data_IF_433808804726
#
_entry.id   IF_433808804726
#
_cell.length_a   1.000
_cell.length_b   1.000
_cell.length_c   1.000
_cell.angle_alpha   90.00
_cell.angle_beta   90.00
_cell.angle_gamma   90.00
#
_symmetry.space_group_name_H-M   'P 1'
#
loop_
_entity.id
_entity.type
_entity.pdbx_description
1 polymer ?
#
# COMPACT_ATOMS: atom_id res chain seq x y z
N UNK A 1 -54.47 37.31 -21.91
CA UNK A 1 -53.02 37.10 -21.18
C UNK A 1 -53.14 36.83 -20.10
N UNK A 2 -52.85 35.26 -19.64
CA UNK A 2 -52.55 34.60 -18.63
C UNK A 2 -51.59 34.87 -17.52
N UNK A 3 -51.84 35.29 -16.35
CA UNK A 3 -50.68 36.15 -15.32
C UNK A 3 -49.98 35.06 -14.79
N UNK A 4 -48.64 34.79 -14.96
CA UNK A 4 -47.34 34.00 -14.92
C UNK A 4 -47.70 34.04 -13.32
N UNK A 5 -48.45 33.14 -12.92
CA UNK A 5 -47.74 32.88 -11.06
C UNK A 5 -46.40 32.93 -11.07
N UNK A 6 -45.82 34.34 -10.50
CA UNK A 6 -44.74 34.35 -9.95
C UNK A 6 -44.43 33.24 -8.67
N UNK A 7 -43.87 31.84 -9.12
CA UNK A 7 -43.02 30.94 -8.20
C UNK A 7 -42.26 31.96 -7.51
N UNK A 8 -42.65 31.95 -6.24
CA UNK A 8 -41.75 31.93 -5.18
C UNK A 8 -40.60 31.00 -5.20
N UNK A 9 -39.03 31.71 -5.41
CA UNK A 9 -38.27 30.89 -5.26
C UNK A 9 -37.98 30.44 -3.59
N UNK A 10 -38.06 28.88 -3.12
CA UNK A 10 -37.96 29.22 -1.49
C UNK A 10 -36.42 29.11 -1.56
N UNK A 11 -36.05 29.75 -0.63
CA UNK A 11 -34.52 30.37 0.21
C UNK A 11 -34.63 29.59 1.69
N UNK A 12 -33.63 29.14 2.12
CA UNK A 12 -33.60 28.62 3.07
C UNK A 12 -32.88 29.81 4.00
N UNK A 13 -33.63 29.70 4.89
CA UNK A 13 -32.60 30.81 6.23
C UNK A 13 -31.52 30.36 6.69
N UNK A 14 -30.41 31.07 6.41
CA UNK A 14 -29.20 30.65 7.01
C UNK A 14 -29.07 30.84 8.62
N UNK A 15 -28.44 30.41 9.06
CA UNK A 15 -27.79 30.58 10.14
C UNK A 15 -27.95 31.81 11.11
N UNK A 16 -27.23 33.06 10.29
CA UNK A 16 -26.87 34.81 10.69
C UNK A 16 -28.50 34.92 10.13
N UNK A 17 -29.51 35.03 9.38
CA UNK A 17 -30.66 34.66 9.45
C UNK A 17 -31.75 35.12 10.03
N UNK A 18 -31.53 33.87 11.47
CA UNK A 18 -32.02 32.78 12.12
C UNK A 18 -31.48 34.21 13.57
N UNK A 19 -30.41 34.40 13.63
CA UNK A 19 -30.18 35.08 14.73
C UNK A 19 -30.41 36.66 14.54
N UNK A 20 -30.54 37.28 13.78
CA UNK A 20 -31.01 38.28 13.32
C UNK A 20 -32.80 38.42 13.38
N UNK A 21 -33.38 37.34 13.17
CA UNK A 21 -34.82 37.33 13.54
C UNK A 21 -34.95 37.43 14.99
N UNK A 22 -34.37 36.86 15.74
CA UNK A 22 -34.24 36.32 17.22
C UNK A 22 -34.21 37.32 18.01
N UNK A 23 -32.96 38.25 17.25
CA UNK A 23 -32.12 39.58 18.04
C UNK A 23 -33.11 40.59 17.82
N UNK A 24 -33.80 40.86 16.56
CA UNK A 24 -35.24 41.52 16.39
C UNK A 24 -36.27 41.48 16.84
N UNK A 25 -36.59 40.29 17.07
CA UNK A 25 -37.66 39.63 17.97
C UNK A 25 -37.83 39.88 19.54
N UNK A 26 -36.35 40.63 19.96
CA UNK A 26 -36.06 40.66 21.31
C UNK A 26 -35.63 41.85 21.73
N UNK A 27 -35.66 42.81 20.35
CA UNK A 27 -35.78 44.51 20.47
C UNK A 27 -37.41 45.15 20.39
N UNK A 28 -38.03 43.82 20.30
CA UNK A 28 -39.87 44.17 20.27
C UNK A 28 -40.15 44.59 18.34
N UNK A 29 -39.77 44.10 17.74
CA UNK A 29 -40.12 44.17 16.22
C UNK A 29 -41.06 42.88 15.78
N UNK A 30 -42.07 43.30 15.46
CA UNK A 30 -43.35 42.62 15.05
C UNK A 30 -42.51 41.52 13.57
N UNK A 31 -43.11 40.47 13.53
CA UNK A 31 -42.93 39.59 12.65
C UNK A 31 -43.22 40.26 11.09
N UNK A 32 -43.90 41.23 11.08
CA UNK A 32 -44.14 41.54 9.44
C UNK A 32 -42.96 43.03 9.32
N UNK A 33 -42.64 43.21 10.41
CA UNK A 33 -41.58 44.51 9.98
C UNK A 33 -40.02 43.83 9.79
N UNK A 34 -40.17 42.97 10.51
CA UNK A 34 -38.74 42.02 10.45
C UNK A 34 -38.37 41.05 9.00
N UNK A 35 -39.72 40.46 8.88
CA UNK A 35 -39.68 39.80 7.28
C UNK A 35 -39.68 40.67 5.95
N UNK A 36 -40.04 42.33 6.57
CA UNK A 36 -39.93 43.29 5.50
C UNK A 36 -38.07 43.40 5.63
N UNK A 37 -37.67 43.82 6.68
CA UNK A 37 -36.35 44.30 6.54
C UNK A 37 -35.42 43.25 6.38
N UNK A 38 -35.94 41.54 6.10
CA UNK A 38 -34.87 40.41 5.95
C UNK A 38 -35.00 39.94 4.37
N UNK A 39 -36.85 40.37 4.01
CA UNK A 39 -37.14 39.92 2.78
C UNK A 39 -37.66 38.60 2.77
N UNK A 40 -38.07 38.17 3.99
CA UNK A 40 -38.92 37.02 4.29
C UNK A 40 -40.46 37.29 4.85
N UNK A 41 -41.28 36.04 4.64
CA UNK A 41 -42.34 35.95 5.31
C UNK A 41 -42.24 36.41 6.57
N UNK A 42 -43.30 36.59 6.92
CA UNK A 42 -43.98 36.70 8.40
C UNK A 42 -44.42 35.20 8.64
N UNK A 43 -44.55 34.24 8.11
CA UNK A 43 -44.53 32.82 8.86
C UNK A 43 -43.54 32.42 9.10
N UNK A 44 -42.02 32.86 7.92
CA UNK A 44 -41.07 32.26 8.12
C UNK A 44 -39.85 32.78 9.76
N UNK A 45 -40.74 34.00 10.07
CA UNK A 45 -40.25 34.84 11.21
C UNK A 45 -41.02 34.06 12.24
N UNK A 46 -42.13 33.83 11.80
CA UNK A 46 -42.93 33.60 13.25
C UNK A 46 -42.50 31.72 13.55
N UNK A 47 -42.17 31.42 12.38
CA UNK A 47 -42.16 29.76 13.20
C UNK A 47 -40.19 29.89 13.19
N UNK A 48 -39.31 30.30 13.29
CA UNK A 48 -38.11 30.62 13.34
C UNK A 48 -38.42 31.18 15.11
N UNK A 49 -39.17 32.09 15.45
CA UNK A 49 -39.13 32.68 16.74
C UNK A 49 -39.41 31.37 17.30
N UNK A 50 -40.50 30.96 17.34
CA UNK A 50 -41.56 29.72 17.83
C UNK A 50 -40.61 28.42 18.42
N UNK A 51 -39.55 28.46 17.06
CA UNK A 51 -38.64 27.19 17.33
C UNK A 51 -37.98 27.50 18.27
N UNK A 52 -37.22 28.92 18.50
CA UNK A 52 -35.92 29.48 19.35
C UNK A 52 -36.79 29.36 20.93
N UNK A 53 -38.30 30.47 20.76
CA UNK A 53 -38.77 30.04 22.01
C UNK A 53 -38.97 28.24 22.88
N UNK A 54 -39.49 27.22 21.98
CA UNK A 54 -39.72 25.97 22.10
C UNK A 54 -38.09 25.07 22.76
N UNK A 55 -37.03 25.72 21.75
CA UNK A 55 -36.15 24.45 21.68
C UNK A 55 -34.37 24.83 21.89
N UNK A 56 -34.74 26.31 22.03
CA UNK A 56 -33.37 27.46 22.02
C UNK A 56 -32.17 27.17 21.31
N UNK A 57 -32.87 26.87 20.24
CA UNK A 57 -31.83 27.08 18.58
C UNK A 57 -31.66 27.92 18.38
N UNK A 58 -30.89 28.53 17.74
CA UNK A 58 -30.10 29.44 16.58
C UNK A 58 -29.55 28.88 15.60
N UNK A 59 -29.58 27.57 15.53
CA UNK A 59 -28.81 26.65 14.32
C UNK A 59 -30.12 26.17 13.58
N UNK A 60 -29.78 25.60 12.36
CA UNK A 60 -30.98 24.65 12.09
C UNK A 60 -30.52 22.99 12.15
N UNK A 61 -31.27 22.50 12.80
CA UNK A 61 -31.05 20.86 12.75
C UNK A 61 -30.79 20.45 11.12
N UNK A 62 -29.46 19.86 11.15
CA UNK A 62 -28.79 18.66 10.07
C UNK A 62 -30.35 17.79 9.67
N UNK A 63 -30.75 17.53 8.73
CA UNK A 63 -31.68 17.25 8.16
C UNK A 63 -31.61 15.07 8.35
N UNK A 64 -32.54 14.68 8.38
CA UNK A 64 -32.44 13.34 8.50
C UNK A 64 -31.47 12.99 7.62
N UNK A 65 -31.73 13.78 6.59
CA UNK A 65 -30.79 13.23 5.20
C UNK A 65 -31.40 12.19 4.40
N UNK A 66 -31.07 11.87 3.16
CA UNK A 66 -31.46 10.32 2.56
C UNK A 66 -31.03 9.00 3.65
N UNK A 67 -32.32 8.04 3.63
CA UNK A 67 -32.22 6.89 4.66
C UNK A 67 -31.35 6.10 3.90
N UNK A 68 -30.66 5.22 4.84
CA UNK A 68 -29.25 4.69 4.48
C UNK A 68 -29.76 3.18 3.49
N UNK A 69 -29.01 2.96 2.57
CA UNK A 69 -29.69 1.63 1.68
C UNK A 69 -28.88 0.65 2.58
N UNK A 70 -28.56 0.79 3.63
CA UNK A 70 -27.76 -0.40 4.57
C UNK A 70 -28.27 0.02 5.83
N UNK A 71 -28.26 -1.46 6.66
CA UNK A 71 -28.60 -1.55 7.93
C UNK A 71 -27.96 -1.95 9.08
N UNK A 72 -27.91 -1.75 10.34
CA UNK A 72 -26.74 -2.21 11.08
C UNK A 72 -26.15 -3.67 10.96
N UNK A 73 -26.37 -4.69 10.54
CA UNK A 73 -26.59 -6.03 10.49
C UNK A 73 -25.80 -5.88 9.05
N UNK A 74 -26.14 -5.45 7.98
CA UNK A 74 -25.31 -5.61 7.18
C UNK A 74 -23.89 -4.68 6.80
N UNK A 75 -23.83 -3.59 7.44
CA UNK A 75 -22.64 -3.12 7.80
C UNK A 75 -21.85 -4.08 8.77
N UNK A 76 -22.33 -4.46 10.01
CA UNK A 76 -21.70 -5.31 10.45
C UNK A 76 -20.81 -6.63 10.05
N UNK A 77 -21.72 -6.73 8.93
CA UNK A 77 -21.10 -8.12 7.62
C UNK A 77 -20.17 -7.28 7.28
N UNK A 78 -19.95 -6.55 6.25
CA UNK A 78 -19.26 -5.82 5.62
C UNK A 78 -18.24 -5.36 6.42
N UNK A 79 -17.57 -5.43 7.72
CA UNK A 79 -16.59 -4.87 7.94
C UNK A 79 -16.35 -6.34 8.42
N UNK A 80 -16.77 -7.08 9.07
CA UNK A 80 -16.60 -8.56 9.30
C UNK A 80 -15.59 -9.53 7.86
N UNK A 81 -16.39 -9.42 6.81
CA UNK A 81 -15.95 -9.85 5.67
C UNK A 81 -14.68 -9.37 5.02
N UNK A 82 -14.64 -7.93 5.80
CA UNK A 82 -12.98 -7.05 5.56
C UNK A 82 -12.31 -7.46 5.89
N UNK A 83 -12.47 -7.51 7.59
CA UNK A 83 -11.45 -8.02 8.48
C UNK A 83 -10.99 -9.45 8.45
N UNK A 84 -11.82 -10.76 8.48
CA UNK A 84 -11.72 -11.78 7.98
C UNK A 84 -10.92 -12.18 7.57
N UNK A 85 -10.98 -11.78 6.15
CA UNK A 85 -10.08 -12.13 4.95
C UNK A 85 -9.75 -10.87 4.08
N UNK A 86 -8.89 -9.91 4.24
CA UNK A 86 -8.33 -8.62 3.75
C UNK A 86 -8.28 -8.30 2.29
N UNK A 87 -8.11 -9.25 1.74
CA UNK A 87 -8.11 -9.38 -0.02
C UNK A 87 -9.35 -9.48 -0.36
N UNK A 88 -10.44 -9.45 0.34
CA UNK A 88 -11.30 -9.86 -0.56
C UNK A 88 -12.10 -9.00 -1.57
N UNK A 89 -12.42 -9.24 -2.58
CA UNK A 89 -13.17 -8.03 -3.26
C UNK A 89 -14.86 -7.63 -3.20
N UNK A 90 -14.54 -5.92 -3.52
CA UNK A 90 -16.41 -5.34 -2.65
C UNK A 90 -17.31 -6.55 -3.71
N UNK A 91 -16.76 -7.03 -4.57
CA UNK A 91 -18.02 -8.30 -6.04
C UNK A 91 -18.09 -9.34 -4.21
N UNK A 92 -16.73 -9.66 -4.16
CA UNK A 92 -16.86 -10.85 -3.26
C UNK A 92 -17.89 -10.26 -1.99
N UNK A 93 -17.86 -9.57 -1.19
CA UNK A 93 -17.91 -8.59 0.35
C UNK A 93 -20.23 -8.82 -0.51
N UNK A 94 -20.25 -8.12 -1.08
CA UNK A 94 -21.38 -8.19 -1.65
C UNK A 94 -22.39 -9.42 -1.60
N UNK A 95 -21.59 -10.73 -2.44
CA UNK A 95 -22.34 -11.77 -2.20
C UNK A 95 -22.30 -12.79 -1.12
N UNK A 96 -21.09 -12.17 -0.15
CA UNK A 96 -21.52 -12.36 1.27
C UNK A 96 -22.32 -11.57 2.65
N UNK A 97 -23.30 -10.80 1.60
CA UNK A 97 -24.06 -10.53 2.84
C UNK A 97 -25.32 -11.29 3.15
N UNK A 98 -25.94 -10.69 3.78
CA UNK A 98 -27.05 -11.49 4.94
C UNK A 98 -27.88 -11.48 3.85
N UNK A 99 -29.44 -11.91 3.70
CA UNK A 99 -30.42 -11.99 3.09
C UNK A 99 -31.05 -10.52 3.86
N UNK A 100 -31.62 -9.51 3.17
CA UNK A 100 -32.48 -8.65 3.36
C UNK A 100 -33.58 -8.07 2.99
N UNK A 101 -34.09 -7.49 3.38
CA UNK A 101 -35.51 -6.94 2.87
C UNK A 101 -35.07 -5.52 1.73
N UNK A 102 -33.73 -4.84 2.20
CA UNK A 102 -33.42 -4.08 1.20
C UNK A 102 -32.82 -4.15 -0.07
N UNK A 103 -32.65 -3.58 -0.76
CA UNK A 103 -32.17 -3.12 -2.27
C UNK A 103 -30.68 -4.07 -2.33
N UNK A 104 -29.47 -4.81 -2.33
CA UNK A 104 -28.63 -5.03 -2.65
C UNK A 104 -27.57 -3.83 -2.62
N UNK A 105 -26.71 -3.82 -1.38
CA UNK A 105 -26.07 -2.33 -1.88
C UNK A 105 -24.80 -2.34 -2.86
N UNK A 106 -24.79 -1.22 -3.80
CA UNK A 106 -23.93 -1.31 -4.72
C UNK A 106 -22.38 -1.32 -4.33
N UNK A 107 -21.03 -1.80 -4.59
CA UNK A 107 -19.80 -1.85 -4.36
C UNK A 107 -19.80 -0.17 -4.19
N UNK A 108 -19.94 0.79 -4.69
CA UNK A 108 -19.44 1.92 -4.32
C UNK A 108 -20.14 2.29 -2.48
N UNK A 109 -21.56 1.57 -2.38
CA UNK A 109 -21.67 1.98 -0.97
C UNK A 109 -20.82 1.22 -0.02
N UNK A 110 -20.37 -0.52 -0.54
CA UNK A 110 -20.07 -0.95 0.64
C UNK A 110 -18.40 -0.58 0.42
N UNK A 111 -18.13 0.26 -0.22
CA UNK A 111 -16.98 1.02 -0.38
C UNK A 111 -16.92 2.04 0.56
N UNK A 112 -18.00 2.57 1.01
CA UNK A 112 -18.38 4.07 1.95
C UNK A 112 -18.25 3.55 3.33
N UNK A 113 -19.04 2.27 3.34
CA UNK A 113 -19.42 1.95 4.79
C UNK A 113 -17.63 1.42 5.15
N UNK A 114 -17.12 0.72 4.33
CA UNK A 114 -15.28 0.53 5.21
C UNK A 114 -14.89 1.49 4.92
N UNK A 115 -15.04 2.56 4.72
CA UNK A 115 -14.09 4.25 4.56
C UNK A 115 -14.88 4.35 5.79
N UNK A 116 -16.37 4.66 6.60
CA UNK A 116 -16.76 5.22 7.53
C UNK A 116 -16.07 4.03 8.83
N UNK A 117 -15.90 3.46 8.62
CA UNK A 117 -14.72 2.87 10.13
C UNK A 117 -13.26 2.64 9.67
N UNK A 118 -12.76 3.19 9.19
CA UNK A 118 -11.21 3.60 8.80
C UNK A 118 -10.71 2.69 7.89
N UNK A 119 -11.13 1.63 7.55
CA UNK A 119 -11.04 0.54 6.36
C UNK A 119 -10.96 0.89 4.95
N UNK A 120 -9.25 1.52 4.19
CA UNK A 120 -9.04 1.55 3.23
C UNK A 120 -8.62 0.61 2.14
N UNK A 121 -9.18 0.36 0.99
CA UNK A 121 -8.59 -0.63 -0.27
C UNK A 121 -6.71 -0.09 -0.22
N UNK A 122 -5.67 -0.79 -0.05
CA UNK A 122 -4.50 -0.38 0.08
C UNK A 122 -3.00 -1.60 -0.24
N UNK A 123 -1.95 -1.22 -1.00
CA UNK A 123 -1.48 -2.12 -1.54
C UNK A 123 -0.85 -3.06 -0.02
N UNK A 124 -0.62 -4.51 -0.18
CA UNK A 124 0.11 -5.37 0.86
C UNK A 124 1.25 -4.84 1.08
N UNK A 125 2.07 -4.99 2.20
CA UNK A 125 3.34 -4.76 1.97
C UNK A 125 3.91 -6.46 1.97
N UNK A 126 4.75 -7.18 1.12
CA UNK A 126 5.06 -7.88 0.42
C UNK A 126 6.09 -8.22 1.40
N UNK A 127 6.11 -9.85 1.65
CA UNK A 127 7.41 -10.28 2.44
C UNK A 127 7.76 -11.73 2.12
N UNK A 128 9.32 -12.06 2.44
CA UNK A 128 9.30 -13.53 2.56
C UNK A 128 8.83 -14.67 3.70
N UNK A 129 8.20 -15.36 3.51
CA UNK A 129 8.11 -16.25 4.87
C UNK A 129 9.16 -16.40 5.52
N UNK A 130 9.12 -16.29 6.90
CA UNK A 130 10.46 -16.64 7.41
C UNK A 130 10.06 -17.18 8.63
N UNK A 131 10.74 -18.08 8.89
CA UNK A 131 10.59 -19.60 9.90
C UNK A 131 11.09 -18.76 11.35
N UNK A 132 11.16 -19.05 12.53
CA UNK A 132 11.60 -18.75 13.90
C UNK A 132 13.28 -19.02 13.43
N UNK A 133 13.31 -20.03 12.90
CA UNK A 133 15.26 -20.22 12.53
C UNK A 133 15.56 -19.48 11.57
N UNK A 134 15.13 -18.92 10.81
CA UNK A 134 15.44 -18.12 9.61
C UNK A 134 15.63 -16.91 10.74
N UNK A 135 15.00 -16.05 11.36
CA UNK A 135 14.63 -15.00 12.04
C UNK A 135 15.93 -14.66 13.24
N UNK A 136 16.59 -16.54 13.61
CA UNK A 136 17.10 -16.25 14.84
C UNK A 136 18.59 -16.25 13.75
N UNK A 137 19.21 -16.80 12.47
CA UNK A 137 19.98 -16.96 11.92
C UNK A 137 20.55 -15.25 11.51
N UNK A 138 19.17 -14.80 11.34
CA UNK A 138 19.26 -13.36 10.45
C UNK A 138 19.97 -12.39 11.66
N UNK A 139 19.63 -12.76 13.00
CA UNK A 139 19.53 -11.80 13.91
C UNK A 139 21.49 -12.13 14.29
N UNK A 140 21.69 -13.40 14.30
CA UNK A 140 23.04 -13.76 14.67
C UNK A 140 23.91 -13.00 13.52
N UNK A 141 23.30 -12.76 11.93
CA UNK A 141 24.39 -12.80 11.25
C UNK A 141 24.36 -10.97 10.99
N UNK A 142 22.95 -10.25 11.41
CA UNK A 142 23.45 -8.88 11.58
C UNK A 142 24.18 -8.30 13.00
N UNK A 143 23.95 -9.47 14.52
CA UNK A 143 24.30 -8.17 15.47
C UNK A 143 26.11 -8.32 15.76
N UNK A 144 26.89 -9.21 14.77
CA UNK A 144 28.23 -9.01 15.11
C UNK A 144 28.96 -7.65 13.88
N UNK A 145 27.41 -7.64 13.06
CA UNK A 145 28.05 -6.76 12.13
C UNK A 145 26.97 -5.32 11.85
N UNK A 146 26.66 -4.70 13.14
CA UNK A 146 26.42 -3.88 13.67
C UNK A 146 27.13 -2.64 14.21
N UNK A 147 28.22 -3.03 14.09
CA UNK A 147 29.50 -2.18 14.53
C UNK A 147 30.72 -2.57 13.44
N UNK A 148 30.28 -3.35 12.29
CA UNK A 148 30.79 -2.88 11.07
C UNK A 148 30.76 -1.66 10.20
N UNK A 149 31.97 -0.74 10.14
CA UNK A 149 32.08 0.12 9.83
C UNK A 149 32.29 0.30 8.13
N UNK A 150 31.88 1.35 7.42
CA UNK A 150 32.12 1.41 6.24
C UNK A 150 32.92 0.79 5.39
N UNK A 151 34.16 1.19 6.27
CA UNK A 151 35.62 0.26 5.68
C UNK A 151 35.52 -1.19 5.70
N UNK A 152 34.96 -1.70 6.18
CA UNK A 152 34.25 -3.16 6.15
C UNK A 152 33.52 -3.34 5.22
N UNK A 153 32.41 -2.69 5.12
CA UNK A 153 31.39 -2.78 4.12
C UNK A 153 31.99 -2.76 2.56
N UNK A 154 33.25 -1.59 2.88
CA UNK A 154 34.00 -1.35 1.37
C UNK A 154 34.66 -2.59 0.72
N UNK A 155 34.97 -3.40 1.74
CA UNK A 155 35.60 -5.17 1.31
C UNK A 155 35.03 -6.35 0.70
N UNK A 156 33.45 -5.76 1.05
CA UNK A 156 32.04 -6.82 0.32
C UNK A 156 31.73 -6.77 -0.93
N UNK A 157 31.97 -7.73 -1.51
CA UNK A 157 31.31 -7.89 -3.04
C UNK A 157 30.16 -8.26 -3.24
N UNK A 158 28.87 -7.88 -3.59
CA UNK A 158 27.61 -8.60 -3.13
C UNK A 158 27.64 -9.46 -4.63
N UNK A 159 27.12 -10.41 -4.85
CA UNK A 159 26.70 -11.13 -6.05
C UNK A 159 24.93 -11.72 -5.59
N UNK A 160 24.32 -11.66 -7.10
CA UNK A 160 22.94 -12.33 -7.20
C UNK A 160 22.47 -12.54 -8.29
N UNK A 161 21.55 -13.37 -8.46
CA UNK A 161 20.87 -13.82 -9.87
C UNK A 161 19.34 -12.80 -9.66
N UNK A 162 19.23 -12.08 -10.22
CA UNK A 162 17.72 -11.55 -10.71
C UNK A 162 16.83 -12.29 -11.91
N UNK A 163 16.07 -12.07 -11.75
CA UNK A 163 14.53 -12.71 -13.12
C UNK A 163 13.93 -12.15 -13.66
N UNK A 164 14.34 -11.24 -14.77
CA UNK A 164 13.29 -10.57 -15.43
C UNK A 164 12.33 -11.47 -16.55
N UNK A 165 11.07 -11.08 -15.92
CA UNK A 165 9.73 -11.50 -15.91
C UNK A 165 9.07 -10.92 -17.21
N UNK A 166 8.52 -11.98 -18.71
CA UNK A 166 8.19 -10.78 -19.25
C UNK A 166 6.22 -10.76 -18.84
N UNK A 167 6.35 -11.52 -18.05
CA UNK A 167 4.79 -11.67 -17.33
C UNK A 167 4.77 -10.56 -15.97
N UNK A 168 4.17 -9.28 -16.02
CA UNK A 168 4.41 -8.61 -14.66
C UNK A 168 3.38 -9.65 -14.09
N UNK A 169 3.80 -9.30 -12.83
CA UNK A 169 3.28 -9.07 -11.15
C UNK A 169 2.18 -7.92 -11.34
N UNK A 170 0.99 -8.24 -11.91
CA UNK A 170 0.10 -7.36 -12.02
C UNK A 170 0.30 -6.25 -10.31
N UNK A 171 0.74 -6.49 -9.61
CA UNK A 171 0.22 -6.14 -7.84
C UNK A 171 -0.76 -5.63 -7.71
N UNK A 172 -2.00 -6.25 -8.62
CA UNK A 172 -3.40 -5.79 -8.18
C UNK A 172 -4.27 -6.14 -6.62
N UNK A 173 -3.21 -6.91 -5.93
CA UNK A 173 -3.45 -7.73 -4.94
C UNK A 173 -3.56 -6.43 -3.62
N UNK A 174 -4.98 -5.85 -3.83
CA UNK A 174 -4.91 -4.76 -1.88
C UNK A 174 -5.85 -5.42 -1.22
N UNK A 175 -5.37 -4.83 -0.28
CA UNK A 175 -6.16 -5.38 1.36
C UNK A 175 -6.91 -4.09 1.90
N UNK A 176 -8.16 -4.54 2.55
CA UNK A 176 -8.56 -3.73 3.47
C UNK A 176 -7.77 -3.39 4.92
N UNK A 177 -7.45 -2.66 5.02
CA UNK A 177 -7.00 -1.91 6.20
C UNK A 177 -6.74 -0.61 6.69
N UNK A 178 -6.67 -0.35 8.16
CA UNK A 178 -6.15 0.81 8.85
C UNK A 178 -4.89 1.48 8.20
N UNK A 179 -4.70 2.83 8.36
CA UNK A 179 -3.26 3.20 7.84
C UNK A 179 -2.19 2.56 9.11
N UNK A 180 -2.22 2.74 10.15
CA UNK A 180 -1.19 2.35 11.13
C UNK A 180 -0.87 0.50 10.52
N UNK A 181 -1.79 -0.10 10.57
CA UNK A 181 -1.77 -1.48 10.01
C UNK A 181 -0.95 -2.05 8.97
N UNK A 182 0.54 -1.86 8.65
CA UNK A 182 0.91 -1.74 7.12
C UNK A 182 2.03 -3.18 7.87
N UNK A 183 2.37 -3.25 8.83
CA UNK A 183 3.60 -4.15 9.13
C UNK A 183 3.05 -5.48 10.20
N UNK A 184 1.06 -5.20 10.24
CA UNK A 184 1.01 -6.30 10.73
C UNK A 184 0.37 -7.43 9.85
N UNK A 185 0.98 -8.73 10.63
CA UNK A 185 1.03 -10.38 9.98
C UNK A 185 -0.17 -10.32 8.79
N UNK A 186 -1.47 -9.90 9.77
CA UNK A 186 -2.77 -10.63 9.20
C UNK A 186 -3.09 -9.37 7.62
N UNK A 187 -2.35 -8.22 7.41
CA UNK A 187 -2.35 -7.90 6.14
C UNK A 187 -1.34 -8.18 5.14
N UNK A 188 0.18 -8.40 5.23
CA UNK A 188 1.13 -9.19 4.87
C UNK A 188 1.12 -9.79 3.55
N UNK A 189 0.61 -10.14 2.29
CA UNK A 189 0.61 -10.67 1.59
C UNK A 189 2.44 -11.29 1.20
N UNK A 190 2.18 -13.18 1.16
CA UNK A 190 3.37 -13.37 0.81
C UNK A 190 4.21 -13.63 -0.58
N UNK A 191 5.12 -13.30 -0.70
CA UNK A 191 6.04 -12.74 -2.33
C UNK A 191 5.83 -14.06 -2.61
N UNK A 192 5.36 -14.60 -3.63
CA UNK A 192 5.15 -16.26 -3.93
C UNK A 192 6.31 -15.72 -5.14
N UNK A 193 7.12 -16.80 -5.45
CA UNK A 193 8.48 -17.18 -6.25
C UNK A 193 7.99 -18.09 -7.55
N UNK A 194 6.61 -17.09 -7.92
CA UNK A 194 6.65 -18.77 -9.26
C UNK A 194 7.26 -18.44 -10.24
N UNK A 195 7.64 -19.33 -10.96
CA UNK A 195 8.14 -19.56 -12.39
C UNK A 195 7.84 -18.86 -13.59
N UNK A 196 8.09 -17.82 -13.68
CA UNK A 196 7.61 -17.06 -14.97
C UNK A 196 8.50 -16.97 -15.85
N UNK A 197 7.87 -16.97 -16.98
CA UNK A 197 8.84 -16.93 -18.47
C UNK A 197 9.52 -15.67 -18.73
N UNK A 198 11.14 -16.26 -18.51
CA UNK A 198 11.77 -14.83 -18.21
C UNK A 198 13.28 -15.06 -18.42
N UNK A 199 14.16 -13.70 -18.61
CA UNK A 199 15.98 -14.04 -18.36
C UNK A 199 16.16 -14.08 -16.72
N UNK A 200 17.07 -14.65 -16.55
CA UNK A 200 17.84 -14.71 -15.37
C UNK A 200 19.24 -14.33 -15.45
N UNK A 201 19.39 -13.49 -15.35
CA UNK A 201 20.76 -12.39 -15.26
C UNK A 201 21.90 -12.59 -13.93
N UNK A 202 22.76 -12.49 -14.10
CA UNK A 202 23.50 -12.67 -12.82
C UNK A 202 24.31 -11.47 -12.78
N UNK A 203 25.05 -10.78 -11.23
CA UNK A 203 25.78 -9.49 -11.60
C UNK A 203 26.43 -9.60 -10.05
N UNK A 204 27.25 -8.69 -9.87
CA UNK A 204 27.90 -8.09 -8.60
C UNK A 204 28.22 -6.71 -8.86
N UNK A 205 28.14 -6.18 -7.45
CA UNK A 205 28.32 -4.95 -7.14
C UNK A 205 29.35 -5.10 -5.94
N UNK A 206 30.31 -4.34 -6.02
CA UNK A 206 31.26 -4.07 -4.95
C UNK A 206 30.64 -2.12 -4.27
N UNK A 207 31.62 -1.59 -3.50
CA UNK A 207 31.52 0.29 -3.18
C UNK A 207 31.93 1.07 -4.21
N UNK A 208 32.50 0.47 -5.21
CA UNK A 208 33.00 1.76 -5.94
C UNK A 208 33.45 0.91 -7.51
N UNK A 209 33.18 -0.47 -7.40
CA UNK A 209 33.34 -1.31 -9.14
C UNK A 209 31.87 -2.11 -8.55
N UNK A 210 31.51 -2.57 -10.34
CA UNK A 210 30.70 -3.10 -10.71
C UNK A 210 30.97 -4.71 -11.79
N UNK A 211 30.41 -5.35 -11.77
CA UNK A 211 31.00 -6.67 -12.85
C UNK A 211 30.38 -6.23 -14.04
N UNK A 212 30.44 -6.93 -15.01
CA UNK A 212 29.58 -7.55 -16.31
C UNK A 212 28.92 -8.32 -15.69
N UNK A 213 27.38 -7.72 -16.63
CA UNK A 213 26.21 -8.95 -16.63
C UNK A 213 26.47 -10.50 -16.92
N UNK A 214 25.86 -11.17 -16.80
CA UNK A 214 25.99 -12.93 -17.23
C UNK A 214 24.83 -12.95 -17.47
N UNK A 215 23.83 -12.96 -18.83
CA UNK A 215 22.73 -13.49 -18.81
C UNK A 215 22.63 -15.55 -18.77
N UNK A 216 21.99 -15.53 -17.91
CA UNK A 216 21.92 -17.14 -17.50
C UNK A 216 20.69 -17.72 -18.35
N UNK A 217 21.15 -18.57 -19.54
CA UNK A 217 20.25 -19.61 -20.22
C UNK A 217 19.84 -20.79 -19.12
N UNK A 218 18.86 -21.14 -19.44
CA UNK A 218 18.32 -22.54 -19.08
C UNK A 218 19.25 -22.33 -17.23
N UNK A 219 19.70 -23.30 -16.20
CA UNK A 219 19.47 -23.80 -14.98
C UNK A 219 20.98 -23.85 -14.28
N UNK A 220 21.04 -22.50 -14.17
CA UNK A 220 22.32 -22.70 -13.10
C UNK A 220 22.88 -23.74 -12.45
N UNK A 221 24.03 -24.59 -13.22
CA UNK A 221 24.84 -25.64 -12.33
C UNK A 221 25.83 -25.19 -11.55
N UNK A 222 26.62 -26.29 -10.63
CA UNK A 222 27.74 -25.58 -10.13
C UNK A 222 28.83 -25.30 -10.93
N UNK A 223 28.90 -26.47 -11.86
CA UNK A 223 30.01 -26.63 -13.21
C UNK A 223 29.56 -24.91 -13.66
N UNK A 224 28.71 -24.59 -14.41
CA UNK A 224 28.87 -23.52 -14.82
C UNK A 224 28.28 -22.22 -13.87
N UNK A 225 28.18 -22.09 -12.94
CA UNK A 225 28.58 -21.22 -11.74
C UNK A 225 30.23 -20.96 -11.95
N UNK A 226 30.99 -21.57 -11.39
CA UNK A 226 32.35 -21.93 -11.91
C UNK A 226 32.61 -21.87 -13.25
N UNK A 227 32.71 -22.19 -14.00
CA UNK A 227 33.02 -21.67 -15.48
C UNK A 227 32.65 -20.43 -16.14
N UNK A 228 31.47 -20.01 -15.80
CA UNK A 228 30.65 -18.35 -16.35
C UNK A 228 30.92 -17.57 -15.81
N UNK A 229 30.89 -17.70 -14.13
CA UNK A 229 30.74 -16.58 -13.09
C UNK A 229 31.99 -16.44 -12.74
N UNK A 230 32.51 -17.69 -11.54
CA UNK A 230 33.68 -17.79 -11.09
C UNK A 230 34.51 -17.08 -11.43
N UNK A 231 35.21 -17.95 -12.23
CA UNK A 231 36.49 -18.24 -12.96
C UNK A 231 36.99 -16.98 -13.64
N UNK A 232 35.73 -16.16 -14.44
CA UNK A 232 36.00 -15.36 -15.45
C UNK A 232 35.54 -13.67 -14.60
N UNK A 233 35.40 -14.31 -13.66
CA UNK A 233 34.56 -12.56 -12.96
C UNK A 233 35.07 -12.67 -11.13
N UNK A 234 34.22 -13.29 -10.80
CA UNK A 234 34.47 -13.39 -9.21
C UNK A 234 36.06 -13.29 -8.61
N UNK A 235 36.98 -14.12 -9.14
CA UNK A 235 38.07 -14.46 -8.91
C UNK A 235 38.75 -13.23 -9.24
N UNK A 236 39.00 -12.60 -10.56
CA UNK A 236 39.67 -11.84 -10.25
C UNK A 236 39.27 -10.30 -9.79
N UNK A 237 37.88 -10.03 -9.24
CA UNK A 237 37.35 -9.07 -8.57
C UNK A 237 37.98 -9.41 -7.37
N UNK A 238 38.16 -10.46 -6.59
CA UNK A 238 38.90 -11.00 -5.40
C UNK A 238 40.15 -10.62 -5.63
N UNK A 239 40.59 -11.18 -6.46
CA UNK A 239 42.86 -10.97 -7.02
C UNK A 239 42.79 -9.90 -6.62
N UNK A 240 41.82 -8.80 -7.56
CA UNK A 240 42.48 -7.36 -7.44
C UNK A 240 42.23 -6.57 -5.93
N UNK A 241 41.85 -7.22 -5.48
CA UNK A 241 41.18 -6.48 -4.04
C UNK A 241 41.70 -7.63 -2.44
N UNK A 242 43.07 -6.96 -2.28
CA UNK A 242 43.14 -8.00 -0.89
C UNK A 242 42.22 -7.71 -0.05
N UNK A 243 41.78 -8.71 0.52
CA UNK A 243 40.93 -8.71 1.80
C UNK A 243 39.21 -8.24 1.52
N UNK A 244 38.98 -8.67 -0.01
CA UNK A 244 37.98 -8.39 -0.53
C UNK A 244 37.09 -10.51 0.19
N UNK A 245 35.96 -9.72 0.43
CA UNK A 245 34.90 -10.82 0.93
C UNK A 245 33.94 -10.92 0.15
N UNK A 246 33.74 -12.42 -0.40
CA UNK A 246 33.01 -12.52 -1.54
C UNK A 246 31.75 -12.69 -0.86
N UNK A 247 30.27 -11.82 -1.25
CA UNK A 247 28.99 -12.32 -0.62
C UNK A 247 28.01 -12.89 -1.77
N UNK A 248 27.80 -14.60 -1.51
CA UNK A 248 26.75 -15.27 -2.48
C UNK A 248 25.76 -15.67 -1.61
N UNK A 249 24.47 -15.84 -1.90
CA UNK A 249 23.06 -17.27 -1.24
C UNK A 249 23.72 -18.30 -0.92
N UNK A 250 22.71 -18.79 -0.20
CA UNK A 250 22.52 -20.45 0.09
C UNK A 250 22.25 -21.46 -1.56
N UNK A 251 22.25 -20.91 -2.63
CA UNK A 251 21.94 -21.88 -3.38
C UNK A 251 22.48 -23.01 -3.63
N UNK A 252 21.94 -24.19 -3.97
CA UNK A 252 22.44 -25.53 -4.61
C UNK A 252 23.67 -25.64 -5.09
N UNK A 253 24.01 -24.64 -6.50
CA UNK A 253 25.01 -24.16 -7.10
C UNK A 253 26.15 -23.42 -6.54
N UNK A 254 25.82 -22.35 -5.38
CA UNK A 254 26.77 -21.79 -4.98
C UNK A 254 27.60 -22.99 -3.58
N UNK A 255 26.70 -23.88 -3.18
CA UNK A 255 27.06 -24.37 -1.61
C UNK A 255 27.73 -26.02 -2.17
N UNK A 256 27.55 -26.03 -3.63
CA UNK A 256 27.97 -27.31 -4.50
C UNK A 256 29.93 -27.29 -3.99
N UNK A 257 30.44 -28.61 -3.54
CA UNK A 257 31.33 -28.89 -3.13
C UNK A 257 32.48 -27.82 -4.10
N UNK A 258 32.32 -28.32 -5.84
CA UNK A 258 33.25 -27.72 -7.19
C UNK A 258 33.13 -26.06 -6.84
N UNK A 259 31.91 -25.51 -6.32
CA UNK A 259 31.82 -23.85 -6.24
C UNK A 259 32.73 -23.51 -4.94
N UNK A 260 32.24 -24.42 -3.57
CA UNK A 260 33.61 -24.28 -2.28
C UNK A 260 34.96 -24.22 -2.48
N UNK A 261 35.45 -24.97 -3.23
CA UNK A 261 36.91 -25.27 -3.89
C UNK A 261 37.05 -24.55 -4.47
N UNK A 262 36.75 -23.77 -5.78
CA UNK A 262 36.87 -23.11 -6.63
C UNK A 262 37.05 -21.24 -5.55
N UNK A 263 36.52 -21.41 -4.53
CA UNK A 263 36.59 -19.74 -3.57
C UNK A 263 37.29 -20.28 -2.46
N UNK A 264 38.02 -21.71 -2.53
CA UNK A 264 39.21 -22.00 -1.51
C UNK A 264 39.83 -21.06 -1.59
N UNK A 265 40.22 -20.18 -0.31
CA UNK A 265 41.27 -19.13 -0.31
C UNK A 265 40.99 -17.93 -0.11
N UNK A 266 39.42 -17.40 -0.63
CA UNK A 266 39.10 -16.44 -0.60
C UNK A 266 38.00 -16.39 0.69
N UNK A 267 37.70 -15.15 1.36
CA UNK A 267 36.68 -15.07 2.56
C UNK A 267 35.68 -14.49 1.88
N UNK A 268 34.61 -15.74 2.18
CA UNK A 268 33.30 -15.91 2.02
C UNK A 268 32.34 -15.38 3.07
N UNK A 269 31.48 -14.58 3.05
CA UNK A 269 30.27 -13.78 3.66
C UNK A 269 29.52 -14.79 4.25
N UNK A 270 29.20 -15.32 5.51
CA UNK A 270 28.44 -16.44 5.90
C UNK A 270 27.04 -15.52 5.45
N UNK A 271 26.30 -16.33 5.35
CA UNK A 271 24.70 -15.51 4.09
C UNK A 271 23.28 -16.36 5.05
N UNK A 272 22.68 -15.60 5.68
CA UNK A 272 21.71 -16.00 6.20
C UNK A 272 20.89 -15.76 5.41
N UNK A 273 19.97 -17.22 5.21
CA UNK A 273 18.66 -18.01 4.50
C UNK A 273 17.85 -16.61 4.30
N UNK A 274 17.15 -16.77 3.08
CA UNK A 274 15.86 -15.97 2.93
C UNK A 274 15.93 -14.47 3.16
N UNK A 275 17.19 -13.82 2.85
CA UNK A 275 17.60 -12.44 3.25
C UNK A 275 17.74 -11.50 2.22
N UNK A 276 17.03 -11.27 0.97
CA UNK A 276 16.95 -10.66 -0.14
C UNK A 276 17.79 -9.05 0.75
N UNK A 277 16.92 -8.68 1.39
CA UNK A 277 16.66 -7.72 2.31
C UNK A 277 18.34 -6.75 2.69
N UNK A 278 18.88 -7.86 2.95
CA UNK A 278 20.25 -7.81 3.51
C UNK A 278 21.25 -6.75 2.76
N UNK A 279 21.02 -7.62 1.19
CA UNK A 279 21.78 -7.46 0.12
C UNK A 279 21.52 -6.36 -0.49
N UNK A 280 22.48 -5.04 -1.02
CA UNK A 280 22.38 -3.38 -1.40
C UNK A 280 21.95 -4.41 -3.01
N UNK A 281 22.58 -5.09 -3.40
CA UNK A 281 22.22 -5.37 -5.25
C UNK A 281 20.56 -5.60 -5.35
N UNK A 282 20.00 -6.03 -4.51
CA UNK A 282 18.21 -6.09 -4.99
C UNK A 282 17.72 -4.76 -4.82
N UNK A 283 18.17 -3.86 -4.40
CA UNK A 283 18.03 -2.09 -5.02
C UNK A 283 18.28 -1.82 -6.25
N UNK A 284 19.46 -2.41 -6.77
CA UNK A 284 19.40 -2.12 -8.15
C UNK A 284 18.90 -2.90 -8.95
N UNK A 285 18.63 -4.30 -8.25
CA UNK A 285 17.46 -4.72 -9.50
C UNK A 285 16.46 -3.90 -9.54
N UNK A 286 16.02 -3.88 -8.24
CA UNK A 286 14.68 -3.46 -8.22
C UNK A 286 14.15 -2.32 -8.89
N UNK A 287 15.52 -1.40 -9.24
CA UNK A 287 15.76 -0.16 -9.83
C UNK A 287 15.74 -0.26 -11.43
N UNK A 288 16.12 -1.58 -11.83
CA UNK A 288 16.20 -2.01 -13.19
C UNK A 288 15.07 -2.91 -13.67
N UNK A 289 14.84 -3.42 -12.74
CA UNK A 289 13.20 -4.13 -13.24
C UNK A 289 12.00 -2.87 -13.76
N UNK A 290 12.06 -1.70 -12.81
CA UNK A 290 11.26 -0.59 -12.64
C UNK A 290 11.35 0.04 -13.84
N UNK A 291 12.65 -0.07 -15.42
CA UNK A 291 12.43 0.73 -16.01
C UNK A 291 12.57 -0.14 -16.85
N UNK A 292 12.38 -1.30 -16.77
CA UNK A 292 12.10 -2.45 -17.96
C UNK A 292 10.67 -2.57 -18.56
N UNK A 293 10.14 -2.69 -16.95
CA UNK A 293 8.45 -2.29 -16.85
C UNK A 293 8.31 -0.87 -17.18
N UNK A 294 9.09 -0.02 -18.02
CA UNK A 294 8.77 1.18 -18.42
C UNK A 294 8.88 1.16 -19.96
N UNK A 295 7.81 0.64 -20.95
CA UNK A 295 8.12 0.69 -22.44
C UNK A 295 8.58 2.42 -22.58
N UNK A 296 9.74 2.63 -23.18
CA UNK A 296 10.10 4.13 -23.87
C UNK A 296 8.87 4.30 -25.10
N UNK A 297 8.00 4.80 -24.65
CA UNK A 297 7.42 5.65 -25.80
C UNK A 297 8.10 6.36 -26.73
N UNK A 298 8.69 5.28 -27.37
CA UNK A 298 9.43 6.05 -28.66
C UNK A 298 8.39 6.95 -29.73
N UNK A 299 8.44 8.37 -29.56
CA UNK A 299 7.79 8.95 -30.34
C UNK A 299 7.89 9.10 -31.28
N UNK A 300 7.53 8.06 -32.40
CA UNK A 300 8.04 8.72 -33.98
C UNK A 300 7.07 9.40 -34.47
#
# INVERSE_FOLDING_TARGET
MPLRRNRRQYEQLTDFDRGRIIGLREAGWSNRRIGRHLGRSDMVVARCWQQWITEGRVYRRRGSGRPRNTNDREDRAIRRVATSAPTTSLASIQRHLPPSRHPVPSRETIRRRLTEVGLRSRRPLRRLPLTPHHRQCRLDFCRPRATWSVTDWRRVIFSDESRFSLSDDDHRTRVWRRTAQRSDPAFIVERHTAISQGVTVWGAISWDTRSSLVVLQGTLTARRYVDDILTPIVLPMLSSRPGAIYQQDNARPHTARLSQQCLQGYDVLPWPARSPDLSPIEHVWTRWEGNCSRPEIQEN
#
